data_IF_788387669114
#
_entry.id   IF_788387669114
#
_cell.length_a   1.000
_cell.length_b   1.000
_cell.length_c   1.000
_cell.angle_alpha   90.00
_cell.angle_beta   90.00
_cell.angle_gamma   90.00
#
_symmetry.space_group_name_H-M   'P 1'
#
loop_
_entity.id
_entity.type
_entity.pdbx_description
1 polymer ?
#
# COMPACT_ATOMS: atom_id res chain seq x y z
N UNK A 1 -27.79 42.21 9.69
CA UNK A 1 -26.98 42.05 10.77
C UNK A 1 -26.83 40.30 11.90
N UNK A 2 -28.10 39.83 12.09
CA UNK A 2 -28.50 38.96 13.23
C UNK A 2 -27.68 37.16 12.31
N UNK A 3 -27.97 36.76 11.38
CA UNK A 3 -27.62 35.70 10.52
C UNK A 3 -25.93 35.53 10.94
N UNK A 4 -24.91 36.64 10.58
CA UNK A 4 -23.64 36.19 10.54
C UNK A 4 -22.75 36.14 12.25
N UNK A 5 -23.30 37.04 13.03
CA UNK A 5 -22.74 36.85 14.31
C UNK A 5 -23.25 35.37 15.00
N UNK A 6 -24.43 34.76 14.61
CA UNK A 6 -25.22 33.92 14.98
C UNK A 6 -24.52 32.23 14.65
N UNK A 7 -23.53 32.57 12.96
CA UNK A 7 -22.61 31.58 12.32
C UNK A 7 -21.25 31.51 13.25
N UNK A 8 -20.92 32.90 13.44
CA UNK A 8 -19.51 33.04 13.78
C UNK A 8 -19.44 32.63 15.57
N UNK A 9 -20.52 32.75 16.10
CA UNK A 9 -20.31 32.01 17.76
C UNK A 9 -20.87 30.80 17.95
N UNK A 10 -21.15 29.66 17.13
CA UNK A 10 -21.74 28.46 17.29
C UNK A 10 -20.40 27.16 16.36
N UNK A 11 -19.51 28.02 15.68
CA UNK A 11 -17.92 26.97 16.01
C UNK A 11 -17.08 27.51 16.99
N UNK A 12 -17.19 25.61 17.58
CA UNK A 12 -16.05 25.08 18.93
C UNK A 12 -14.99 25.47 18.99
N UNK A 13 -15.00 24.26 17.78
CA UNK A 13 -13.45 23.71 17.44
C UNK A 13 -12.87 24.05 16.30
N UNK A 14 -13.82 24.39 15.25
CA UNK A 14 -13.30 25.44 13.77
C UNK A 14 -14.19 26.02 12.85
N UNK A 15 -14.15 26.52 12.40
CA UNK A 15 -14.72 27.06 10.72
C UNK A 15 -13.82 27.17 9.81
N UNK A 16 -14.85 26.71 8.50
CA UNK A 16 -13.98 27.07 7.34
C UNK A 16 -15.11 28.40 6.93
N UNK A 17 -14.72 29.13 5.81
CA UNK A 17 -15.50 30.18 5.06
C UNK A 17 -15.19 30.19 4.13
N UNK A 18 -15.88 29.74 3.13
CA UNK A 18 -15.28 29.53 1.72
C UNK A 18 -16.63 30.37 0.77
N UNK A 19 -15.39 31.03 0.19
CA UNK A 19 -16.35 32.41 -0.59
C UNK A 19 -14.96 33.56 -1.04
N UNK A 20 -15.34 34.58 -2.37
CA UNK A 20 -14.53 35.30 -2.31
C UNK A 20 -14.29 35.82 -0.99
N UNK A 21 -13.47 36.40 -0.42
CA UNK A 21 -12.83 37.11 0.22
C UNK A 21 -13.34 38.58 0.60
N UNK A 22 -12.61 39.53 -0.92
CA UNK A 22 -12.50 40.42 -1.59
C UNK A 22 -14.24 41.26 -1.88
N UNK A 23 -15.06 40.15 -1.91
CA UNK A 23 -16.55 40.53 -2.35
C UNK A 23 -17.10 40.57 -0.89
N UNK A 24 -16.84 39.59 -0.51
CA UNK A 24 -17.16 39.36 1.48
C UNK A 24 -16.73 40.88 2.00
N UNK A 25 -15.95 41.28 2.18
CA UNK A 25 -15.46 42.23 2.71
C UNK A 25 -15.69 43.81 1.90
N UNK A 26 -16.16 44.18 0.65
CA UNK A 26 -16.81 44.66 0.12
C UNK A 26 -17.84 44.94 0.29
N UNK A 27 -18.57 44.01 0.46
CA UNK A 27 -19.98 44.06 0.99
C UNK A 27 -20.61 44.28 2.16
N UNK A 28 -20.10 44.12 3.39
CA UNK A 28 -19.96 44.88 4.61
C UNK A 28 -18.87 45.15 5.17
N UNK A 29 -18.28 46.22 5.19
CA UNK A 29 -17.53 47.13 5.34
C UNK A 29 -17.38 47.25 7.73
N UNK A 30 -18.62 46.70 7.66
CA UNK A 30 -18.74 46.83 9.15
C UNK A 30 -18.42 45.66 9.98
N UNK A 31 -18.58 44.48 9.37
CA UNK A 31 -18.81 42.91 9.93
C UNK A 31 -17.85 42.48 8.76
N UNK A 32 -17.76 42.21 7.67
CA UNK A 32 -17.16 41.33 7.22
C UNK A 32 -15.36 41.83 7.11
N UNK A 33 -15.05 42.75 6.49
CA UNK A 33 -14.12 43.83 6.31
C UNK A 33 -13.10 43.36 7.72
N UNK A 34 -13.47 43.83 8.80
CA UNK A 34 -12.69 43.60 9.82
C UNK A 34 -12.26 42.09 9.93
N UNK A 35 -13.62 40.82 10.01
CA UNK A 35 -12.89 39.49 10.13
C UNK A 35 -12.23 39.15 8.85
N UNK A 36 -12.41 39.50 7.90
CA UNK A 36 -11.13 38.93 6.64
C UNK A 36 -10.17 39.65 6.77
N UNK A 37 -10.18 40.93 7.77
CA UNK A 37 -8.62 41.26 7.67
C UNK A 37 -7.57 40.75 8.59
N UNK A 38 -8.24 40.24 9.95
CA UNK A 38 -8.23 39.35 11.29
C UNK A 38 -7.38 38.42 10.33
N UNK A 39 -7.94 37.46 9.19
CA UNK A 39 -8.11 35.96 8.51
C UNK A 39 -6.46 36.41 7.81
N UNK A 40 -6.23 37.24 6.96
CA UNK A 40 -5.50 37.62 6.21
C UNK A 40 -4.10 37.66 7.41
N UNK A 41 -4.37 38.79 8.26
CA UNK A 41 -2.88 38.86 9.24
C UNK A 41 -2.62 37.41 9.70
N UNK A 42 -3.53 36.74 10.00
CA UNK A 42 -2.83 35.45 10.61
C UNK A 42 -2.45 34.31 9.58
N UNK A 43 -2.66 34.37 8.44
CA UNK A 43 -2.45 33.95 7.22
C UNK A 43 -3.13 32.82 6.78
N UNK A 44 -4.77 32.89 7.06
CA UNK A 44 -5.67 32.01 7.56
C UNK A 44 -6.53 32.26 5.91
N UNK A 45 -6.49 33.26 4.32
CA UNK A 45 -6.73 33.31 3.80
C UNK A 45 -6.21 32.25 2.67
N UNK A 46 -6.76 31.30 1.91
CA UNK A 46 -5.79 30.47 1.10
C UNK A 46 -6.49 30.87 -0.46
N UNK A 47 -6.34 30.44 -1.64
CA UNK A 47 -6.76 30.78 -2.60
C UNK A 47 -7.20 29.06 -3.15
N UNK A 48 -7.58 28.29 -1.84
CA UNK A 48 -8.51 26.99 -2.55
C UNK A 48 -8.78 26.12 -0.81
N UNK A 49 -9.11 25.13 -1.05
CA UNK A 49 -9.27 24.32 0.06
C UNK A 49 -8.13 22.90 -0.13
N UNK A 50 -7.19 23.01 1.23
CA UNK A 50 -6.46 22.37 1.02
C UNK A 50 -6.91 20.64 1.69
N UNK A 51 -6.07 20.04 1.30
CA UNK A 51 -7.12 18.65 1.28
C UNK A 51 -5.65 17.67 1.34
N UNK A 52 -5.41 16.76 2.44
CA UNK A 52 -4.34 15.56 2.59
C UNK A 52 -5.02 14.39 2.77
N UNK A 53 -4.26 13.34 2.36
CA UNK A 53 -4.42 11.87 2.87
C UNK A 53 -3.75 11.58 4.08
N UNK A 54 -4.53 11.15 5.15
CA UNK A 54 -4.23 11.08 6.20
C UNK A 54 -3.03 9.90 6.13
N UNK A 55 -2.80 8.66 5.03
CA UNK A 55 -1.82 7.68 5.36
C UNK A 55 -0.91 8.20 4.03
N UNK A 56 -1.16 8.98 3.41
CA UNK A 56 0.34 9.60 2.61
C UNK A 56 0.57 11.48 3.00
N UNK A 57 0.89 11.51 4.17
CA UNK A 57 1.09 12.99 4.62
C UNK A 57 1.62 13.96 3.77
N UNK A 58 2.60 13.24 2.92
CA UNK A 58 3.01 14.24 1.69
C UNK A 58 2.66 14.64 0.19
N UNK A 59 0.94 14.19 0.49
CA UNK A 59 -0.32 13.66 -0.72
C UNK A 59 -1.14 14.89 -0.21
N UNK A 60 -0.46 16.28 -0.39
CA UNK A 60 -1.37 17.25 -0.41
C UNK A 60 -1.58 17.94 -1.98
N UNK A 61 -2.72 18.84 -1.45
CA UNK A 61 -3.22 19.37 -2.77
C UNK A 61 -4.19 20.40 -2.41
N UNK A 62 -3.86 21.72 -3.03
CA UNK A 62 -4.66 22.59 -2.81
C UNK A 62 -5.80 22.78 -3.43
N UNK A 63 -6.97 22.34 -3.75
CA UNK A 63 -8.44 22.26 -4.90
C UNK A 63 -8.65 23.83 -4.79
N UNK A 64 -9.27 24.27 -5.67
CA UNK A 64 -9.90 25.29 -6.14
C UNK A 64 -11.20 24.97 -6.98
N UNK A 65 -11.23 24.28 -7.41
CA UNK A 65 -12.69 23.83 -8.21
C UNK A 65 -13.04 22.22 -7.82
N UNK A 66 -14.46 22.42 -7.88
CA UNK A 66 -14.78 20.79 -7.38
C UNK A 66 -14.74 19.48 -7.98
N UNK A 67 -14.58 19.51 -8.87
CA UNK A 67 -14.34 18.85 -9.97
C UNK A 67 -12.29 18.21 -9.80
N UNK A 68 -11.57 19.13 -9.54
CA UNK A 68 -10.33 18.73 -9.08
C UNK A 68 -10.56 17.60 -7.69
N UNK A 69 -11.43 17.63 -7.10
CA UNK A 69 -11.19 16.86 -5.90
C UNK A 69 -11.88 15.59 -6.38
N UNK A 70 -11.91 14.87 -7.26
CA UNK A 70 -11.79 13.45 -7.80
C UNK A 70 -10.99 13.18 -8.75
N UNK A 71 -10.10 14.58 -9.28
CA UNK A 71 -8.58 13.78 -9.54
C UNK A 71 -7.75 13.53 -8.41
N UNK A 72 -7.94 14.54 -7.74
CA UNK A 72 -6.87 13.99 -6.86
C UNK A 72 -7.43 12.83 -5.91
N UNK A 73 -8.51 12.62 -5.12
CA UNK A 73 -8.74 11.81 -4.34
C UNK A 73 -10.46 11.12 -5.05
N UNK A 74 -10.28 9.94 -5.11
CA UNK A 74 -10.89 8.81 -5.89
C UNK A 74 -11.80 7.61 -4.24
N UNK A 75 -13.20 8.03 -4.25
CA UNK A 75 -14.01 7.62 -3.10
C UNK A 75 -12.73 7.51 -1.77
N UNK A 76 -12.52 8.88 -1.18
CA UNK A 76 -11.81 8.92 -0.22
C UNK A 76 -10.23 8.86 0.16
N UNK A 77 -9.69 8.32 -1.32
CA UNK A 77 -8.26 7.55 -1.19
C UNK A 77 -7.54 8.49 -2.37
N UNK A 78 -6.23 8.69 -2.04
CA UNK A 78 -4.64 9.01 -2.30
C UNK A 78 -4.51 7.88 -4.00
N UNK A 79 -3.94 8.31 -4.75
CA UNK A 79 -3.51 7.73 -5.86
C UNK A 79 -2.16 7.26 -5.44
N UNK A 80 -1.89 7.39 -4.49
CA UNK A 80 -0.45 6.95 -4.22
C UNK A 80 -0.16 5.21 -3.74
N UNK A 81 0.90 4.91 -3.80
CA UNK A 81 1.17 3.26 -3.51
C UNK A 81 1.11 3.15 -2.13
N UNK A 82 0.27 1.78 -1.61
CA UNK A 82 -0.02 2.07 -0.17
C UNK A 82 1.45 1.82 0.37
N UNK A 83 2.54 1.09 -0.46
CA UNK A 83 3.85 0.45 0.61
C UNK A 83 3.98 -0.11 1.87
N UNK A 84 2.63 -0.03 2.46
CA UNK A 84 3.26 -0.77 3.76
C UNK A 84 3.26 -2.03 3.89
N UNK A 85 3.92 -2.76 4.95
CA UNK A 85 4.78 -4.49 4.79
C UNK A 85 3.50 -5.24 5.31
N UNK A 86 3.22 -6.16 4.31
CA UNK A 86 2.44 -6.94 4.61
C UNK A 86 3.21 -8.02 5.16
N UNK A 87 2.89 -9.54 5.88
CA UNK A 87 2.93 -10.26 6.83
C UNK A 87 4.20 -11.16 6.28
N UNK A 88 4.51 -11.43 4.45
CA UNK A 88 5.49 -11.93 4.11
C UNK A 88 6.88 -10.82 4.23
N UNK A 89 6.78 -9.57 4.62
CA UNK A 89 7.68 -8.74 4.53
C UNK A 89 7.73 -7.56 2.93
N UNK A 90 6.94 -8.49 2.06
CA UNK A 90 6.61 -7.05 0.71
C UNK A 90 6.10 -5.95 1.23
N UNK A 91 6.50 -5.11 0.13
CA UNK A 91 5.20 -3.88 0.33
C UNK A 91 4.17 -4.08 -0.42
N UNK A 92 3.17 -3.93 0.33
CA UNK A 92 1.85 -3.77 -0.61
C UNK A 92 1.70 -3.08 -2.18
N UNK A 93 1.37 -3.47 -2.87
CA UNK A 93 1.34 -3.17 -4.22
C UNK A 93 0.00 -2.12 -4.42
N UNK A 94 -0.90 -2.21 -3.87
CA UNK A 94 -2.48 -1.28 -4.39
C UNK A 94 -1.98 -0.34 -3.96
N UNK A 95 -2.89 0.81 -4.22
CA UNK A 95 -2.66 2.16 -3.79
C UNK A 95 -3.82 2.02 -3.08
N UNK A 96 -3.13 3.26 -2.18
CA UNK A 96 -4.17 3.96 -0.98
C UNK A 96 -5.61 3.04 -0.81
N UNK A 97 -6.01 2.51 0.48
CA UNK A 97 -7.24 1.98 0.57
C UNK A 97 -7.39 1.62 1.59
N UNK A 98 -8.81 2.00 2.08
CA UNK A 98 -9.13 2.24 3.79
C UNK A 98 -9.96 1.18 4.15
N UNK A 99 -10.23 0.34 3.06
CA UNK A 99 -10.83 -1.35 3.47
C UNK A 99 -10.63 -2.12 4.33
N UNK A 100 -9.22 -2.55 4.37
CA UNK A 100 -8.23 -3.25 5.01
C UNK A 100 -7.21 -2.61 5.84
N UNK A 101 -7.17 -1.81 6.92
CA UNK A 101 -5.95 -1.17 7.52
C UNK A 101 -5.05 -2.31 8.19
N UNK A 102 -4.93 -3.44 8.36
CA UNK A 102 -4.19 -4.55 8.70
C UNK A 102 -3.70 -4.91 7.56
N UNK A 103 -4.35 -4.89 6.50
CA UNK A 103 -3.30 -5.76 4.87
C UNK A 103 -3.89 -7.44 5.22
N UNK A 104 -4.82 -7.60 6.01
CA UNK A 104 -5.42 -8.89 6.47
C UNK A 104 -5.19 -9.99 4.82
N UNK A 105 -6.07 -9.21 4.08
CA UNK A 105 -6.82 -9.83 2.91
C UNK A 105 -5.39 -9.25 1.92
N UNK A 106 -4.73 -8.49 1.78
CA UNK A 106 -3.92 -8.36 0.29
C UNK A 106 -3.21 -9.48 0.01
N UNK A 107 -3.33 -9.68 -0.95
CA UNK A 107 -2.53 -11.16 -1.79
C UNK A 107 -1.19 -10.17 -2.07
N UNK A 108 -0.30 -10.74 -1.96
CA UNK A 108 0.92 -10.25 -2.33
C UNK A 108 1.52 -11.01 -3.94
N UNK A 109 1.78 -9.76 -4.89
CA UNK A 109 1.67 -10.38 -6.12
C UNK A 109 2.99 -9.94 -6.31
N UNK A 110 4.55 -9.95 -5.57
CA UNK A 110 5.60 -9.55 -5.84
C UNK A 110 6.34 -10.87 -5.77
N UNK A 111 7.34 -11.50 -6.45
CA UNK A 111 8.39 -12.98 -6.86
C UNK A 111 8.33 -12.65 -5.06
N UNK A 112 8.60 -14.28 -5.04
CA UNK A 112 8.67 -14.75 -3.62
C UNK A 112 10.38 -14.74 -4.16
N UNK A 113 10.77 -13.99 -2.49
CA UNK A 113 12.07 -13.64 -2.28
C UNK A 113 12.92 -15.15 -1.33
N UNK A 114 12.03 -15.70 -0.68
CA UNK A 114 11.96 -17.01 0.35
C UNK A 114 12.72 -18.57 -0.54
N UNK A 115 12.98 -18.54 0.40
CA UNK A 115 14.43 -20.21 0.42
C UNK A 115 13.08 -21.24 0.51
N UNK A 116 13.04 -22.36 -0.64
CA UNK A 116 12.50 -23.78 0.00
C UNK A 116 12.95 -24.14 1.41
N UNK A 117 12.41 -24.66 2.22
CA UNK A 117 13.11 -25.17 3.68
C UNK A 117 13.75 -26.64 3.80
N UNK A 118 13.09 -27.42 2.61
CA UNK A 118 13.44 -28.55 2.67
C UNK A 118 14.57 -28.93 1.36
N UNK A 119 14.44 -27.92 0.42
CA UNK A 119 15.46 -28.31 -0.62
C UNK A 119 17.05 -26.95 -0.56
N UNK A 120 15.92 -25.97 0.06
CA UNK A 120 17.19 -24.58 0.55
C UNK A 120 17.19 -23.94 -1.29
N UNK A 121 16.24 -24.17 -2.50
CA UNK A 121 16.28 -23.43 -3.61
C UNK A 121 15.62 -22.22 -3.38
N UNK A 122 15.96 -21.35 -4.25
CA UNK A 122 14.68 -20.34 -4.41
C UNK A 122 13.56 -20.30 -5.06
N UNK A 123 12.05 -19.80 -4.35
CA UNK A 123 11.23 -19.74 -5.02
C UNK A 123 10.69 -19.33 -6.13
N UNK A 124 10.05 -19.71 -7.30
CA UNK A 124 9.71 -19.33 -8.54
C UNK A 124 8.52 -18.33 -8.54
N UNK A 125 7.71 -18.86 -7.62
CA UNK A 125 6.51 -18.45 -7.27
C UNK A 125 5.87 -16.68 -6.99
N UNK A 126 5.10 -16.25 -7.23
CA UNK A 126 4.43 -15.23 -6.48
C UNK A 126 4.70 -15.36 -4.92
N UNK A 127 4.83 -14.33 -4.29
CA UNK A 127 4.78 -14.56 -2.85
C UNK A 127 3.51 -14.84 -2.07
N UNK A 128 2.52 -16.09 -2.18
CA UNK A 128 1.56 -16.61 -1.69
C UNK A 128 2.00 -17.30 -0.76
N UNK A 129 1.37 -18.67 -0.73
CA UNK A 129 1.82 -20.06 -0.04
C UNK A 129 2.67 -20.48 -1.48
N UNK A 130 3.82 -21.15 -0.98
CA UNK A 130 5.08 -21.27 -2.03
C UNK A 130 4.89 -22.96 -2.31
N UNK A 131 4.27 -23.04 -2.04
CA UNK A 131 3.89 -25.05 -1.92
C UNK A 131 5.12 -25.90 -2.14
N UNK A 132 5.51 -26.65 -3.04
CA UNK A 132 6.19 -27.80 -3.35
C UNK A 132 7.56 -26.54 -4.19
N UNK A 133 8.28 -27.30 -4.49
CA UNK A 133 9.68 -26.63 -5.00
C UNK A 133 9.17 -27.53 -6.36
N UNK A 134 9.67 -26.82 -7.27
CA UNK A 134 9.64 -27.54 -8.45
C UNK A 134 10.92 -27.29 -9.57
N UNK A 135 12.19 -26.99 -9.05
CA UNK A 135 13.53 -26.64 -9.38
C UNK A 135 13.77 -27.69 -9.93
N UNK A 136 14.12 -27.92 -11.54
CA UNK A 136 14.52 -29.00 -12.04
C UNK A 136 16.36 -29.30 -11.66
N UNK A 137 16.46 -30.77 -11.00
CA UNK A 137 17.90 -30.86 -10.93
C UNK A 137 18.05 -31.43 -12.23
N UNK A 138 19.28 -31.34 -12.74
CA UNK A 138 19.84 -31.56 -13.60
C UNK A 138 20.35 -32.78 -14.00
N UNK A 139 20.96 -33.40 -14.62
CA UNK A 139 21.58 -35.10 -14.55
C UNK A 139 22.21 -34.94 -13.60
N UNK A 140 21.66 -36.14 -12.64
CA UNK A 140 22.23 -36.72 -11.25
C UNK A 140 22.74 -38.07 -11.93
N UNK A 141 24.49 -38.17 -11.49
CA UNK A 141 24.78 -39.58 -11.74
C UNK A 141 24.19 -40.28 -10.20
N UNK A 142 23.53 -41.03 -10.00
CA UNK A 142 22.89 -42.27 -9.03
C UNK A 142 24.39 -42.69 -8.65
N UNK A 143 24.59 -43.33 -7.38
CA UNK A 143 25.70 -44.07 -6.69
C UNK A 143 25.78 -45.45 -7.57
N UNK A 144 24.67 -45.82 -8.21
CA UNK A 144 24.71 -47.10 -9.39
C UNK A 144 25.37 -46.84 -10.41
N UNK A 145 25.45 -45.72 -10.60
CA UNK A 145 26.13 -45.50 -12.18
C UNK A 145 24.95 -45.10 -13.05
N UNK A 146 23.84 -44.98 -12.71
CA UNK A 146 22.79 -44.65 -13.83
C UNK A 146 22.70 -43.41 -13.90
N UNK A 147 22.41 -42.55 -14.80
CA UNK A 147 21.75 -40.82 -15.09
C UNK A 147 20.48 -40.98 -14.96
N UNK A 148 20.38 -40.18 -14.35
CA UNK A 148 18.48 -39.91 -14.18
C UNK A 148 18.52 -38.85 -15.37
N UNK A 149 17.94 -39.20 -16.18
CA UNK A 149 17.71 -38.79 -17.82
C UNK A 149 16.50 -37.89 -17.79
N UNK A 150 16.05 -36.83 -17.39
CA UNK A 150 14.85 -36.31 -17.21
C UNK A 150 13.95 -36.13 -18.73
N UNK A 151 12.80 -37.37 -18.01
CA UNK A 151 11.98 -37.28 -19.74
C UNK A 151 11.13 -36.17 -20.00
N UNK A 152 10.90 -36.29 -21.07
CA UNK A 152 10.46 -34.87 -21.68
C UNK A 152 8.43 -35.29 -21.58
N UNK A 153 8.34 -36.50 -21.41
CA UNK A 153 7.27 -36.41 -21.27
C UNK A 153 6.26 -37.14 -19.61
N UNK A 154 7.11 -37.09 -18.84
CA UNK A 154 6.98 -37.21 -17.33
C UNK A 154 7.23 -36.02 -16.32
N UNK A 155 6.05 -35.64 -15.66
CA UNK A 155 6.13 -34.55 -14.74
C UNK A 155 6.75 -35.79 -13.47
N UNK A 156 8.01 -35.97 -13.51
CA UNK A 156 8.84 -36.81 -12.43
C UNK A 156 9.03 -35.86 -11.68
N UNK A 157 8.00 -35.64 -10.35
CA UNK A 157 7.74 -34.53 -9.03
C UNK A 157 8.79 -35.39 -8.30
N UNK A 158 10.05 -35.13 -8.52
CA UNK A 158 11.11 -35.65 -7.72
C UNK A 158 10.74 -34.62 -6.38
N UNK A 159 10.14 -35.79 -5.52
CA UNK A 159 9.58 -35.68 -4.31
C UNK A 159 11.60 -35.83 -3.12
N UNK A 160 12.10 -34.78 -3.14
CA UNK A 160 13.20 -34.32 -2.61
C UNK A 160 12.35 -34.62 -0.93
N UNK A 161 12.17 -35.79 -0.81
CA UNK A 161 12.98 -36.36 0.43
C UNK A 161 14.22 -36.01 1.10
N UNK A 162 14.73 -34.68 1.22
CA UNK A 162 16.38 -34.95 1.19
C UNK A 162 16.37 -34.89 2.74
N UNK A 163 16.96 -36.12 3.72
CA UNK A 163 17.11 -36.35 4.72
C UNK A 163 18.25 -35.12 5.26
N UNK A 164 17.71 -34.47 6.26
CA UNK A 164 18.92 -33.69 6.95
C UNK A 164 20.06 -34.00 7.15
N UNK A 165 21.19 -33.51 7.07
CA UNK A 165 22.78 -34.11 7.68
C UNK A 165 23.20 -34.91 6.79
N UNK A 166 24.51 -34.45 6.98
CA UNK A 166 25.81 -35.15 6.58
C UNK A 166 25.83 -37.00 7.10
N UNK A 167 26.85 -37.82 6.34
CA UNK A 167 27.09 -38.64 6.58
C UNK A 167 25.66 -39.82 6.22
N UNK A 168 26.09 -40.80 5.00
CA UNK A 168 25.83 -42.21 4.38
C UNK A 168 25.89 -42.84 5.80
N UNK A 169 25.21 -43.44 5.79
CA UNK A 169 25.11 -44.70 6.75
C UNK A 169 24.19 -45.88 5.94
N UNK A 170 24.47 -46.79 5.08
CA UNK A 170 23.73 -48.38 4.71
C UNK A 170 23.76 -48.80 5.71
N UNK A 171 23.07 -48.73 6.26
CA UNK A 171 22.31 -50.43 7.08
C UNK A 171 21.36 -51.65 6.02
N UNK A 172 22.30 -52.44 5.77
CA UNK A 172 22.43 -53.69 5.34
C UNK A 172 21.48 -54.41 6.26
N UNK A 173 20.28 -55.29 5.93
CA UNK A 173 19.91 -56.40 6.98
C UNK A 173 18.84 -56.86 5.93
N UNK A 174 18.21 -58.09 6.08
CA UNK A 174 18.87 -59.44 5.43
C UNK A 174 17.57 -59.96 4.42
#
# INVERSE_FOLDING_TARGET
TNRTSVLLSRAREGMYLIGNSELMASKSKDMWAPIIHILHSRNQVGFGMPIQCDRHPLNKHTIKEPEQFKLVNTNGRCFDQCGVLLACGHACTYRCHADDPKHINVICQKPCSRFHPRCNHPCDKLCKDCGICNFIVGDITLPCGHQNIPDKNQDLKFKSKLVKGNYFKVLFNP
#
